data_IF_871127792904
#
_entry.id   IF_871127792904
#
_cell.length_a   1.000
_cell.length_b   1.000
_cell.length_c   1.000
_cell.angle_alpha   90.00
_cell.angle_beta   90.00
_cell.angle_gamma   90.00
#
_symmetry.space_group_name_H-M   'P 1'
#
loop_
_entity.id
_entity.type
_entity.pdbx_description
1 polymer ?
#
# COMPACT_ATOMS: atom_id res chain seq x y z
N UNK A 1 21.07 -18.73 0.24
CA UNK A 1 20.08 -17.87 -0.27
C UNK A 1 18.93 -17.51 0.71
N UNK A 2 19.02 -16.37 1.07
CA UNK A 2 18.32 -15.75 1.83
C UNK A 2 17.15 -14.87 1.27
N UNK A 3 16.03 -15.51 0.72
CA UNK A 3 15.07 -13.89 0.11
C UNK A 3 14.36 -13.87 1.46
N UNK A 4 14.54 -12.17 1.28
CA UNK A 4 13.93 -11.24 2.58
C UNK A 4 12.77 -11.59 2.11
N UNK A 5 11.76 -11.46 3.52
CA UNK A 5 10.27 -11.65 3.80
C UNK A 5 9.81 -10.49 2.73
N UNK A 6 8.93 -10.92 2.11
CA UNK A 6 8.23 -9.89 1.41
C UNK A 6 7.67 -8.61 2.01
N UNK A 7 8.09 -7.39 2.09
CA UNK A 7 7.53 -5.88 2.57
C UNK A 7 6.63 -6.00 2.09
N UNK A 8 5.01 -6.09 2.69
CA UNK A 8 3.95 -5.90 1.71
C UNK A 8 3.64 -3.93 2.11
N UNK A 9 3.02 -3.36 1.45
CA UNK A 9 2.70 -2.31 1.94
C UNK A 9 0.81 -2.15 1.56
N UNK A 10 0.24 -1.61 2.44
CA UNK A 10 -1.22 -1.58 1.96
C UNK A 10 -1.31 -0.30 1.30
N UNK A 11 -1.87 -0.54 -0.03
CA UNK A 11 -1.92 0.64 -1.03
C UNK A 11 -3.57 0.98 -1.19
N UNK A 12 -4.43 0.12 -1.50
CA UNK A 12 -5.91 0.35 -1.26
C UNK A 12 -6.59 -0.93 -0.97
N UNK A 13 -7.91 -0.20 -0.93
CA UNK A 13 -9.02 -0.80 -0.49
C UNK A 13 -10.05 -1.49 -1.03
N UNK A 14 -11.05 -2.42 -1.67
CA UNK A 14 -12.10 -2.47 -2.33
C UNK A 14 -13.29 -1.90 -1.01
N UNK A 15 -14.55 -1.00 -1.94
CA UNK A 15 -15.31 -0.22 -1.24
C UNK A 15 -16.71 -0.72 -1.78
N UNK A 16 -17.75 0.02 -1.58
CA UNK A 16 -18.74 -0.39 -2.01
C UNK A 16 -19.11 -1.01 -3.93
N UNK A 17 -20.57 -1.97 -4.05
CA UNK A 17 -20.47 -2.65 -5.21
C UNK A 17 -20.71 -1.37 -6.11
N UNK A 18 -20.72 -1.33 -7.09
CA UNK A 18 -21.24 -0.27 -7.95
C UNK A 18 -21.87 -1.13 -9.58
N UNK A 19 -23.23 -0.74 -9.53
CA UNK A 19 -24.20 -1.40 -10.99
C UNK A 19 -24.23 -3.02 -10.49
N UNK A 20 -24.60 -4.02 -11.30
CA UNK A 20 -25.06 -5.21 -11.82
C UNK A 20 -23.78 -6.16 -12.15
N UNK A 21 -22.88 -5.87 -12.70
CA UNK A 21 -21.98 -6.22 -13.76
C UNK A 21 -20.96 -6.86 -12.63
N UNK A 22 -21.08 -6.69 -10.93
CA UNK A 22 -19.68 -6.89 -10.49
C UNK A 22 -18.30 -5.49 -10.30
N UNK A 23 -18.65 -4.62 -10.91
CA UNK A 23 -18.17 -3.29 -10.52
C UNK A 23 -17.88 -2.87 -9.35
N UNK A 24 -17.16 -2.33 -8.66
CA UNK A 24 -16.76 -1.81 -6.91
C UNK A 24 -15.87 -0.42 -7.11
N UNK A 25 -16.11 0.36 -6.00
CA UNK A 25 -15.31 1.52 -5.52
C UNK A 25 -14.10 0.96 -5.35
N UNK A 26 -12.66 1.13 -5.64
CA UNK A 26 -11.19 1.27 -5.36
C UNK A 26 -11.01 1.86 -4.53
N UNK A 27 -10.85 1.74 -3.36
CA UNK A 27 -9.93 3.08 -2.60
C UNK A 27 -8.66 3.05 -2.14
N UNK A 28 -8.16 4.02 -3.11
CA UNK A 28 -6.56 4.10 -2.95
C UNK A 28 -5.75 5.04 -2.38
N UNK A 29 -4.66 4.87 -2.33
CA UNK A 29 -4.11 5.39 -0.54
C UNK A 29 -3.04 5.93 -1.21
N UNK A 30 -2.64 5.64 -2.57
CA UNK A 30 -1.43 6.30 -3.34
C UNK A 30 -1.75 7.76 -3.70
N UNK A 31 -0.65 8.60 -3.91
CA UNK A 31 -0.45 9.70 -4.09
C UNK A 31 -1.40 10.15 -5.55
N UNK A 32 -1.35 9.18 -6.10
CA UNK A 32 -2.22 9.26 -7.26
C UNK A 32 -3.19 7.94 -7.62
N UNK A 33 -3.91 8.17 -6.56
CA UNK A 33 -4.97 7.13 -6.59
C UNK A 33 -4.72 6.04 -8.56
N UNK A 34 -4.64 6.26 -9.02
CA UNK A 34 -4.65 5.74 -10.58
C UNK A 34 -3.56 4.64 -10.44
N UNK A 35 -2.29 5.13 -10.23
CA UNK A 35 -0.89 4.29 -9.75
C UNK A 35 -1.06 3.28 -9.21
N UNK A 36 -2.35 2.94 -8.38
CA UNK A 36 -2.42 1.50 -8.48
C UNK A 36 -2.65 0.09 -9.17
N UNK A 37 -3.21 1.28 -10.21
CA UNK A 37 -3.69 -0.14 -11.50
C UNK A 37 -2.37 -0.89 -12.04
N UNK A 38 -0.90 0.09 -11.75
CA UNK A 38 0.38 -0.46 -12.18
C UNK A 38 0.46 -1.85 -11.63
N UNK A 39 0.44 -1.94 -10.68
CA UNK A 39 0.79 -3.14 -9.44
C UNK A 39 -0.26 -4.80 -9.48
N UNK A 40 -0.99 -4.50 -11.15
CA UNK A 40 -2.28 -5.48 -11.10
C UNK A 40 -1.18 -6.91 -11.35
N UNK A 41 -1.47 -8.23 -10.44
CA UNK A 41 -2.78 -8.23 -9.84
C UNK A 41 -2.28 -7.75 -8.52
N UNK A 42 -3.32 -7.12 -7.16
CA UNK A 42 -3.03 -6.57 -6.11
C UNK A 42 -2.38 -7.89 -5.12
N UNK A 43 -2.09 -7.58 -3.91
CA UNK A 43 -2.07 -8.93 -3.19
C UNK A 43 -2.81 -8.63 -1.52
N UNK A 44 -2.62 -9.99 -1.18
CA UNK A 44 -3.46 -9.70 0.00
C UNK A 44 -2.27 -9.67 1.45
N UNK A 45 -2.42 -9.62 2.18
CA UNK A 45 -1.55 -9.32 3.97
C UNK A 45 -0.76 -10.66 4.01
N UNK A 46 -1.02 -11.70 2.97
CA UNK A 46 0.01 -12.60 3.03
C UNK A 46 0.95 -12.60 1.85
N UNK A 47 0.75 -11.62 0.87
CA UNK A 47 1.38 -11.60 -0.45
C UNK A 47 1.08 -12.61 -1.75
N UNK A 48 -0.19 -13.26 -1.61
CA UNK A 48 -0.57 -13.84 -2.44
C UNK A 48 -1.74 -13.08 -3.37
N UNK A 49 -1.83 -13.16 -4.58
CA UNK A 49 -2.68 -12.27 -5.18
C UNK A 49 -3.99 -12.00 -4.67
N UNK A 50 -4.64 -11.45 -4.81
CA UNK A 50 -6.02 -11.47 -3.81
C UNK A 50 -6.99 -10.41 -4.74
N UNK A 51 -6.71 -9.76 -5.85
CA UNK A 51 -7.14 -8.92 -6.79
C UNK A 51 -6.82 -9.17 -7.92
N UNK A 52 -7.27 -9.20 -9.01
CA UNK A 52 -6.90 -9.08 -10.46
C UNK A 52 -7.42 -8.02 -11.14
N UNK A 53 -7.42 -6.95 -11.18
CA UNK A 53 -8.49 -5.68 -11.88
C UNK A 53 -8.19 -6.38 -13.55
N UNK A 54 -9.78 -6.14 -14.24
CA UNK A 54 -9.64 -6.71 -15.39
C UNK A 54 -9.99 -4.84 -16.21
N UNK A 55 -10.73 -3.80 -15.54
CA UNK A 55 -11.02 -2.96 -16.67
C UNK A 55 -11.39 -1.56 -14.94
N UNK A 56 -10.76 -0.53 -15.44
CA UNK A 56 -10.84 0.20 -14.48
C UNK A 56 -11.26 1.85 -15.71
N UNK A 57 -12.11 2.63 -14.17
CA UNK A 57 -12.50 3.90 -15.10
C UNK A 57 -12.72 5.20 -13.85
N UNK A 58 -12.28 6.14 -13.86
CA UNK A 58 -13.22 7.47 -13.11
C UNK A 58 -14.16 7.07 -13.19
N UNK A 59 -15.09 7.55 -11.83
CA UNK A 59 -16.99 8.43 -12.34
C UNK A 59 -16.92 8.69 -10.96
N UNK A 60 -17.19 10.42 -11.12
CA UNK A 60 -17.11 11.57 -10.53
C UNK A 60 -16.28 11.74 -8.98
N UNK A 61 -14.99 11.31 -9.32
CA UNK A 61 -13.91 10.88 -8.71
C UNK A 61 -13.55 9.93 -7.65
N UNK A 62 -14.52 9.07 -8.00
CA UNK A 62 -13.61 7.19 -7.84
C UNK A 62 -13.21 6.86 -9.02
N UNK A 63 -12.67 5.96 -8.01
CA UNK A 63 -12.01 5.02 -8.93
C UNK A 63 -12.81 3.91 -8.96
N UNK A 64 -13.72 3.14 -10.60
CA UNK A 64 -14.83 2.20 -10.21
C UNK A 64 -13.68 1.03 -11.27
N UNK A 65 -13.84 -0.01 -10.85
CA UNK A 65 -12.98 -1.21 -11.34
C UNK A 65 -14.22 -2.39 -11.64
N UNK A 66 -13.50 -3.18 -12.11
CA UNK A 66 -13.77 -5.23 -12.49
C UNK A 66 -12.69 -5.37 -12.43
N UNK A 67 -13.38 -6.73 -10.87
CA UNK A 67 -12.16 -7.36 -11.37
C UNK A 67 -12.52 -9.46 -11.58
N UNK A 68 -11.31 -9.79 -11.35
CA UNK A 68 -11.92 -11.23 -11.64
C UNK A 68 -12.44 -12.26 -11.38
N UNK A 69 -12.23 -11.69 -9.56
CA UNK A 69 -12.68 -11.86 -8.28
C UNK A 69 -14.18 -11.70 -8.10
N UNK A 70 -14.91 -11.03 -9.11
CA UNK A 70 -16.36 -10.29 -9.08
C UNK A 70 -16.83 -10.23 -10.22
N UNK A 71 -17.09 -11.67 -10.64
CA UNK A 71 -18.17 -11.53 -11.69
C UNK A 71 -19.67 -10.79 -11.41
N UNK A 72 -20.23 -10.58 -10.26
CA UNK A 72 -21.55 -9.95 -10.54
C UNK A 72 -21.02 -9.50 -8.92
N UNK A 73 -22.21 -8.30 -9.15
CA UNK A 73 -22.81 -7.61 -7.38
C UNK A 73 -22.93 -8.39 -6.19
N UNK A 74 -23.11 -9.35 -5.96
CA UNK A 74 -23.08 -10.33 -4.97
C UNK A 74 -21.47 -10.52 -4.51
N UNK A 75 -21.10 -10.89 -6.02
CA UNK A 75 -19.32 -10.98 -5.28
C UNK A 75 -18.73 -9.74 -5.25
N UNK A 76 -18.83 -8.78 -5.63
CA UNK A 76 -18.06 -8.03 -5.73
C UNK A 76 -18.21 -7.59 -4.15
N UNK A 77 -20.10 -7.03 -3.45
CA UNK A 77 -20.64 -6.93 -1.91
C UNK A 77 -19.66 -7.86 -0.87
N UNK A 78 -19.13 -8.95 -1.46
CA UNK A 78 -18.26 -9.60 -0.74
C UNK A 78 -16.93 -9.56 -0.38
N UNK A 79 -16.53 -9.10 -1.53
CA UNK A 79 -15.25 -8.26 -1.39
C UNK A 79 -15.46 -7.11 -0.64
N UNK A 80 -16.24 -6.48 -0.36
CA UNK A 80 -16.42 -5.05 0.20
C UNK A 80 -15.16 -5.02 1.35
N UNK A 81 -14.79 -4.01 2.09
CA UNK A 81 -13.13 -3.90 2.95
C UNK A 81 -11.90 -4.85 2.90
N UNK A 82 -12.05 -6.04 1.61
CA UNK A 82 -11.03 -6.25 1.01
C UNK A 82 -9.78 -5.75 0.99
N UNK A 83 -8.81 -5.67 1.94
CA UNK A 83 -7.26 -4.51 2.09
C UNK A 83 -6.31 -5.56 0.93
N UNK A 84 -6.02 -4.63 0.31
CA UNK A 84 -4.80 -4.84 -0.74
C UNK A 84 -3.58 -4.35 -0.82
N UNK A 85 -2.54 -4.73 -0.92
CA UNK A 85 -0.89 -4.67 -0.62
C UNK A 85 -0.26 -4.87 -2.30
N UNK A 86 0.72 -4.24 -2.09
CA UNK A 86 2.09 -4.31 -2.98
C UNK A 86 3.10 -4.86 -2.40
N UNK A 87 4.01 -5.55 -3.18
CA UNK A 87 5.36 -5.87 -3.33
C UNK A 87 6.03 -4.59 -3.11
N UNK A 88 7.04 -4.29 -1.88
CA UNK A 88 7.35 -2.61 -2.02
C UNK A 88 8.59 -3.14 -2.57
N UNK A 89 9.54 -4.25 -3.28
CA UNK A 89 10.71 -4.73 -4.29
C UNK A 89 9.62 -4.15 -5.97
N UNK A 90 8.25 -3.75 -6.20
CA UNK A 90 7.90 -3.29 -7.44
C UNK A 90 7.41 -1.75 -7.38
N UNK A 91 8.00 -0.80 -6.30
CA UNK A 91 8.09 0.77 -6.11
C UNK A 91 9.59 0.52 -7.24
N UNK A 92 9.67 1.95 -7.96
CA UNK A 92 10.94 2.15 -8.98
C UNK A 92 12.38 2.14 -7.24
N UNK A 93 13.42 1.98 -7.80
CA UNK A 93 14.46 2.25 -7.32
C UNK A 93 14.58 3.58 -7.38
N UNK A 94 15.28 4.23 -6.46
CA UNK A 94 15.94 5.68 -6.23
C UNK A 94 17.23 5.99 -6.39
N UNK A 95 17.58 6.88 -7.14
CA UNK A 95 19.04 7.62 -7.55
C UNK A 95 20.48 7.84 -6.24
N UNK A 96 21.47 7.59 -6.31
CA UNK A 96 22.41 7.58 -5.32
C UNK A 96 22.47 9.10 -4.53
N UNK A 97 21.65 10.11 -5.33
CA UNK A 97 21.94 11.69 -4.54
C UNK A 97 20.54 12.10 -4.49
N UNK A 98 19.50 11.43 -4.35
CA UNK A 98 18.32 11.55 -3.45
C UNK A 98 17.98 10.45 -2.59
N UNK A 99 17.68 11.25 -1.09
CA UNK A 99 17.80 10.38 0.26
C UNK A 99 15.78 10.70 -0.29
N UNK A 100 14.87 9.08 -0.49
CA UNK A 100 14.32 8.66 -0.03
C UNK A 100 13.92 8.78 1.58
N UNK A 101 13.16 9.05 2.41
CA UNK A 101 12.54 9.70 3.64
C UNK A 101 12.50 7.84 4.03
N UNK A 102 12.13 6.95 3.41
CA UNK A 102 12.29 5.25 3.24
C UNK A 102 13.54 4.73 3.61
N UNK A 103 14.43 5.55 3.76
CA UNK A 103 16.05 4.90 3.67
C UNK A 103 16.73 4.87 5.52
N UNK A 104 15.84 5.75 5.79
CA UNK A 104 15.90 5.49 7.30
C UNK A 104 15.44 4.31 8.33
N UNK A 105 14.82 3.68 7.55
CA UNK A 105 13.77 2.42 8.56
C UNK A 105 15.25 1.76 8.41
N UNK A 106 15.04 1.33 9.63
CA UNK A 106 15.94 0.11 10.30
C UNK A 106 17.30 0.80 10.64
N UNK A 107 17.68 1.89 10.53
CA UNK A 107 19.12 2.89 11.16
C UNK A 107 18.76 2.82 12.56
N UNK A 108 19.97 2.50 13.15
CA UNK A 108 19.90 2.79 14.87
C UNK A 108 20.11 4.42 14.87
N UNK A 109 19.85 4.95 15.75
CA UNK A 109 19.63 6.41 16.20
C UNK A 109 20.86 6.50 17.25
N UNK A 110 21.78 7.32 17.34
CA UNK A 110 22.71 7.61 18.49
C UNK A 110 22.55 8.85 19.06
N UNK A 111 22.57 9.18 19.82
CA UNK A 111 23.09 10.59 20.48
C UNK A 111 24.27 11.25 20.18
N UNK A 112 24.63 13.00 20.59
CA UNK A 112 25.82 13.35 20.12
C UNK A 112 26.68 12.62 20.27
N UNK A 113 26.42 11.79 21.97
CA UNK A 113 27.81 11.30 22.93
C UNK A 113 27.78 9.71 22.49
N UNK A 114 27.49 9.06 21.31
CA UNK A 114 27.47 7.98 20.59
C UNK A 114 26.19 6.58 21.31
N UNK A 115 25.11 6.83 22.60
CA UNK A 115 24.71 6.04 23.06
C UNK A 115 23.48 5.94 22.23
N UNK A 116 22.77 4.49 22.14
CA UNK A 116 21.99 4.05 21.35
C UNK A 116 21.00 4.61 21.69
N UNK A 117 19.49 5.23 20.92
CA UNK A 117 18.64 5.75 21.44
C UNK A 117 16.98 4.69 20.75
N UNK A 118 17.46 3.64 19.62
CA UNK A 118 16.00 3.29 19.33
C UNK A 118 16.23 2.95 17.63
N UNK A 119 15.38 2.75 17.07
CA UNK A 119 15.08 2.18 15.52
C UNK A 119 13.95 3.04 14.32
N UNK A 120 14.50 3.45 13.92
CA UNK A 120 13.23 4.05 13.33
C UNK A 120 12.44 3.17 12.33
N UNK A 121 10.76 3.00 12.71
CA UNK A 121 9.70 1.76 12.40
C UNK A 121 8.99 2.07 10.82
N UNK A 122 9.06 3.27 10.60
CA UNK A 122 8.13 3.79 9.75
C UNK A 122 8.33 5.07 9.54
N UNK A 123 8.41 5.88 8.74
CA UNK A 123 7.64 7.53 8.21
C UNK A 123 6.51 7.33 7.48
N UNK A 124 5.45 8.67 7.73
CA UNK A 124 4.15 8.57 7.33
C UNK A 124 3.83 9.70 6.66
N UNK A 125 3.86 10.46 5.18
CA UNK A 125 3.93 11.81 5.03
C UNK A 125 2.52 11.94 4.27
N UNK A 126 1.64 12.75 5.21
CA UNK A 126 -0.12 12.93 4.84
C UNK A 126 -0.08 14.04 3.83
N UNK A 127 1.02 15.07 3.94
CA UNK A 127 1.05 16.27 3.18
C UNK A 127 0.55 17.41 3.88
N UNK A 128 0.96 17.49 5.32
CA UNK A 128 0.13 18.25 6.28
C UNK A 128 1.36 18.49 7.78
N UNK A 129 2.44 18.25 7.65
CA UNK A 129 4.03 18.23 8.12
C UNK A 129 3.90 16.50 8.65
N UNK A 130 5.45 16.39 9.24
CA UNK A 130 5.94 14.93 9.53
C UNK A 130 5.61 14.53 11.33
N UNK A 131 5.00 13.47 11.18
CA UNK A 131 4.50 12.96 12.18
C UNK A 131 5.60 11.86 12.61
N UNK A 132 6.65 11.48 13.45
CA UNK A 132 7.58 10.65 13.27
C UNK A 132 6.95 9.78 14.20
N UNK A 133 6.23 8.25 13.88
CA UNK A 133 6.38 7.09 14.99
C UNK A 133 7.79 6.83 15.99
N UNK A 134 8.38 6.96 17.26
CA UNK A 134 9.16 6.13 17.48
C UNK A 134 8.87 5.55 18.69
N UNK A 135 8.89 3.86 18.44
CA UNK A 135 8.76 3.10 19.42
C UNK A 135 10.08 2.72 20.49
N UNK A 136 10.48 3.06 21.63
CA UNK A 136 11.31 3.08 22.83
C UNK A 136 11.65 1.48 22.79
N UNK A 137 12.77 1.03 22.83
CA UNK A 137 13.09 0.19 23.19
C UNK A 137 12.39 -1.11 24.77
N UNK A 138 11.31 -0.57 25.29
CA UNK A 138 10.86 -0.69 26.78
C UNK A 138 9.34 -0.51 26.60
N UNK A 139 8.85 -1.29 25.61
CA UNK A 139 6.74 -1.12 25.56
C UNK A 139 6.50 -0.17 24.07
#
# INVERSE_FOLDING_TARGET
MNTPAPQLIFVAQVGAAHGIQGEFKLISHMADPASVLEHNPLLDAKGNPALEITTAREHKGALIVRAKQAPDRTAAEKLNGLKLYIDRADLPEVDEDEYYITDLIGMTVVDVEGNPVGRVLNVENFGAGDLLDIQPESG
#
